data_IF_354992611205
#
_entry.id   IF_354992611205
#
_cell.length_a   1.000
_cell.length_b   1.000
_cell.length_c   1.000
_cell.angle_alpha   90.00
_cell.angle_beta   90.00
_cell.angle_gamma   90.00
#
_symmetry.space_group_name_H-M   'P 1'
#
loop_
_entity.id
_entity.type
_entity.pdbx_description
1 polymer ?
#
# COMPACT_ATOMS: atom_id res chain seq x y z
N UNK A 1 79.16 11.53 -38.88
CA UNK A 1 78.22 10.67 -39.56
C UNK A 1 78.99 9.23 -38.46
N UNK A 2 77.89 9.49 -37.42
CA UNK A 2 76.34 8.51 -37.50
C UNK A 2 75.52 9.18 -35.84
N UNK A 3 74.29 9.29 -35.63
CA UNK A 3 73.70 9.85 -34.42
C UNK A 3 73.79 8.86 -33.82
N UNK A 4 73.66 9.23 -32.17
CA UNK A 4 73.28 8.82 -30.75
C UNK A 4 71.41 7.61 -31.38
N UNK A 5 71.09 6.58 -30.49
CA UNK A 5 70.02 6.39 -29.93
C UNK A 5 70.21 5.50 -28.78
N UNK A 6 69.49 5.50 -28.06
CA UNK A 6 69.49 4.77 -26.25
C UNK A 6 69.28 3.43 -26.42
N UNK A 7 69.92 3.01 -25.26
CA UNK A 7 69.47 1.72 -24.69
C UNK A 7 68.54 1.19 -23.96
N UNK A 8 67.65 0.56 -23.77
CA UNK A 8 66.79 0.12 -23.15
C UNK A 8 66.54 -1.16 -23.49
N UNK A 9 66.55 -2.42 -22.24
CA UNK A 9 65.73 -3.26 -22.15
C UNK A 9 66.53 -4.56 -21.50
N UNK A 10 65.93 -4.23 -19.82
CA UNK A 10 65.77 -5.15 -18.73
C UNK A 10 64.66 -5.69 -18.07
N UNK A 11 64.02 -6.62 -19.06
CA UNK A 11 62.57 -6.86 -17.96
C UNK A 11 62.48 -7.71 -16.68
N UNK A 12 62.00 -6.28 -15.90
CA UNK A 12 62.07 -6.99 -14.27
C UNK A 12 61.68 -8.30 -14.00
N UNK A 13 61.91 -9.58 -13.48
CA UNK A 13 61.19 -10.73 -13.41
C UNK A 13 59.45 -10.22 -12.72
N UNK A 14 58.41 -10.95 -13.23
CA UNK A 14 57.48 -10.91 -12.51
C UNK A 14 56.97 -11.17 -11.17
N UNK A 15 56.54 -10.44 -10.32
CA UNK A 15 56.14 -11.21 -8.70
C UNK A 15 55.15 -11.90 -8.39
N UNK A 16 55.61 -13.39 -7.82
CA UNK A 16 55.18 -14.47 -7.59
C UNK A 16 53.94 -13.99 -7.17
N UNK A 17 52.90 -14.64 -7.49
CA UNK A 17 51.82 -14.68 -7.01
C UNK A 17 51.62 -15.55 -5.79
N UNK A 18 51.32 -15.13 -4.90
CA UNK A 18 51.33 -15.67 -3.49
C UNK A 18 49.64 -16.11 -3.32
N UNK A 19 49.51 -17.22 -3.54
CA UNK A 19 48.20 -17.92 -3.45
C UNK A 19 47.71 -18.26 -2.08
N UNK A 20 46.53 -17.01 -1.11
CA UNK A 20 46.46 -17.33 -0.56
C UNK A 20 44.72 -18.29 -0.04
N UNK A 21 44.81 -19.30 0.56
CA UNK A 21 43.56 -20.26 0.41
C UNK A 21 43.07 -19.95 1.60
N UNK A 22 43.05 -19.38 2.96
CA UNK A 22 42.71 -19.04 3.48
C UNK A 22 42.35 -17.63 4.15
N UNK A 23 41.15 -17.34 4.11
CA UNK A 23 40.27 -15.56 4.46
C UNK A 23 39.66 -15.44 6.06
N UNK A 24 41.08 -15.09 7.10
CA UNK A 24 40.41 -14.69 8.05
C UNK A 24 40.30 -16.31 9.26
N UNK A 25 41.16 -17.32 8.68
CA UNK A 25 41.14 -18.10 9.06
C UNK A 25 40.12 -19.28 8.84
N UNK A 26 39.10 -18.75 8.07
CA UNK A 26 38.48 -19.75 6.90
C UNK A 26 38.52 -20.48 5.98
N UNK A 27 39.05 -21.58 5.39
CA UNK A 27 38.86 -21.99 4.51
C UNK A 27 38.57 -21.48 3.40
N UNK A 28 38.89 -20.97 2.04
CA UNK A 28 38.04 -20.61 0.95
C UNK A 28 36.79 -21.81 -0.28
N UNK A 29 37.09 -22.55 0.11
CA UNK A 29 35.54 -23.85 0.52
C UNK A 29 34.80 -23.45 1.18
N UNK A 30 34.99 -23.60 2.82
CA UNK A 30 34.30 -23.55 3.81
C UNK A 30 33.30 -21.66 3.51
N UNK A 31 34.10 -20.51 2.89
CA UNK A 31 33.41 -19.76 2.62
C UNK A 31 32.12 -19.89 1.57
N UNK A 32 32.86 -20.45 1.14
CA UNK A 32 31.91 -20.53 -0.93
C UNK A 32 30.87 -21.39 -0.40
N UNK A 33 30.41 -22.53 0.69
CA UNK A 33 29.95 -23.10 1.26
C UNK A 33 28.60 -22.24 2.25
N UNK A 34 29.33 -21.29 2.71
CA UNK A 34 28.38 -20.86 3.67
C UNK A 34 28.02 -19.67 2.58
N UNK A 35 28.39 -18.94 2.09
CA UNK A 35 27.80 -17.86 0.89
C UNK A 35 26.75 -18.62 0.16
N UNK A 36 27.04 -20.09 -0.40
CA UNK A 36 26.06 -20.77 -1.18
C UNK A 36 24.71 -21.30 -0.20
N UNK A 37 25.08 -21.49 0.89
CA UNK A 37 23.93 -22.26 1.78
C UNK A 37 23.28 -20.26 2.34
N UNK A 38 24.13 -19.30 2.25
CA UNK A 38 23.36 -17.97 2.90
C UNK A 38 22.49 -17.54 1.48
N UNK A 39 22.98 -18.02 0.27
CA UNK A 39 22.33 -17.66 -1.07
C UNK A 39 20.97 -18.62 -1.37
N UNK A 40 21.17 -19.92 -1.10
CA UNK A 40 20.00 -20.97 -1.26
C UNK A 40 19.04 -20.74 -0.29
N UNK A 41 19.18 -19.84 0.88
CA UNK A 41 17.78 -19.81 1.91
C UNK A 41 17.56 -18.49 2.07
N UNK A 42 18.16 -18.04 1.12
CA UNK A 42 17.04 -16.25 0.92
C UNK A 42 15.70 -16.47 0.46
N UNK A 43 15.48 -17.24 -0.22
CA UNK A 43 13.87 -17.39 -0.89
C UNK A 43 13.22 -17.43 0.59
N UNK A 44 13.30 -17.85 1.64
CA UNK A 44 12.32 -18.01 2.80
C UNK A 44 11.75 -16.97 3.41
N UNK A 45 12.74 -15.78 3.32
CA UNK A 45 12.30 -14.48 3.59
C UNK A 45 11.89 -13.75 3.16
N UNK A 46 11.08 -13.71 1.61
CA UNK A 46 10.56 -12.97 1.01
C UNK A 46 9.44 -13.04 0.30
N UNK A 47 8.18 -13.35 1.35
CA UNK A 47 6.77 -14.45 1.12
C UNK A 47 5.86 -13.04 1.94
N UNK A 48 5.81 -11.88 1.61
CA UNK A 48 4.83 -11.09 2.05
C UNK A 48 4.35 -10.41 0.42
N UNK A 49 4.43 -11.41 -0.68
CA UNK A 49 3.77 -10.81 -1.78
C UNK A 49 2.28 -11.43 -1.57
N UNK A 50 1.60 -10.78 -1.35
CA UNK A 50 0.13 -11.73 -1.34
C UNK A 50 -1.00 -11.02 -0.73
N UNK A 51 -2.01 -11.39 -1.31
CA UNK A 51 -3.50 -11.71 -0.45
C UNK A 51 -3.94 -12.98 0.11
N UNK A 52 -4.11 -13.18 1.31
CA UNK A 52 -4.78 -14.34 2.17
C UNK A 52 -5.88 -13.73 3.04
N UNK A 53 -6.94 -14.61 2.33
CA UNK A 53 -8.02 -14.58 3.04
C UNK A 53 -8.22 -15.24 4.42
N UNK A 54 -8.89 -14.16 5.60
CA UNK A 54 -9.35 -14.72 6.82
C UNK A 54 -10.91 -14.97 7.01
N UNK A 55 -11.77 -14.69 6.04
CA UNK A 55 -13.23 -14.92 6.19
C UNK A 55 -14.49 -15.77 5.23
N UNK A 56 -14.99 -16.62 5.20
CA UNK A 56 -15.65 -17.11 4.97
C UNK A 56 -16.41 -16.27 3.87
N UNK A 57 -16.94 -16.81 2.54
CA UNK A 57 -17.57 -15.80 1.47
C UNK A 57 -16.32 -14.70 0.60
N UNK A 58 -15.21 -14.34 1.05
CA UNK A 58 -14.25 -13.90 0.06
C UNK A 58 -13.40 -14.86 -1.05
N UNK A 59 -13.33 -15.09 -1.66
CA UNK A 59 -12.55 -15.96 -2.47
C UNK A 59 -11.47 -15.29 -3.61
N UNK A 60 -10.31 -15.86 -3.45
CA UNK A 60 -9.49 -15.64 -4.72
C UNK A 60 -9.36 -16.57 -6.07
N UNK A 61 -9.22 -15.85 -7.18
CA UNK A 61 -9.40 -16.07 -8.48
C UNK A 61 -8.09 -15.13 -9.05
N UNK A 62 -7.94 -15.61 -10.44
CA UNK A 62 -7.02 -14.84 -11.31
C UNK A 62 -7.60 -14.55 -12.29
N UNK A 63 -7.43 -13.40 -13.25
CA UNK A 63 -7.43 -13.25 -15.08
C UNK A 63 -6.79 -13.75 -15.70
N UNK A 64 -7.31 -13.56 -16.88
CA UNK A 64 -6.81 -14.35 -17.82
C UNK A 64 -5.22 -14.10 -18.16
N UNK A 65 -4.75 -12.73 -18.05
CA UNK A 65 -3.30 -12.55 -17.62
C UNK A 65 -2.45 -12.72 -16.49
N UNK A 66 -3.25 -13.09 -15.34
CA UNK A 66 -2.31 -13.14 -14.08
C UNK A 66 -2.82 -12.42 -13.45
N UNK A 67 -3.55 -11.13 -13.43
CA UNK A 67 -3.92 -10.35 -12.54
C UNK A 67 -4.89 -10.68 -11.64
N UNK A 68 -4.37 -10.75 -10.15
CA UNK A 68 -5.07 -10.90 -9.27
C UNK A 68 -6.43 -10.82 -9.27
N UNK A 69 -7.79 -11.91 -8.81
CA UNK A 69 -8.75 -11.35 -8.01
C UNK A 69 -9.31 -11.78 -7.08
N UNK A 70 -9.97 -10.66 -5.94
CA UNK A 70 -10.77 -10.60 -4.87
C UNK A 70 -12.26 -10.90 -5.58
N UNK A 71 -12.80 -12.47 -5.30
CA UNK A 71 -14.28 -12.16 -5.20
C UNK A 71 -14.83 -11.50 -4.02
N UNK A 72 -15.06 -10.70 -3.77
CA UNK A 72 -16.23 -9.69 -2.36
C UNK A 72 -16.93 -10.70 -2.21
N UNK A 73 -17.04 -10.45 -0.69
CA UNK A 73 -18.34 -11.11 0.02
C UNK A 73 -19.32 -10.45 -0.87
N UNK A 74 -20.60 -11.03 -0.03
CA UNK A 74 -22.36 -10.54 -0.38
C UNK A 74 -22.24 -9.47 0.28
N UNK A 75 -22.59 -8.25 -0.74
CA UNK A 75 -22.85 -7.39 0.35
C UNK A 75 -23.96 -7.85 1.16
N UNK A 76 -24.45 -6.92 2.43
CA UNK A 76 -25.37 -7.10 3.27
C UNK A 76 -26.79 -5.96 2.77
N UNK A 77 -27.44 -5.73 3.92
CA UNK A 77 -28.57 -5.22 3.22
C UNK A 77 -28.91 -3.63 3.35
N UNK A 78 -26.97 -3.19 3.94
CA UNK A 78 -26.77 -2.13 3.64
C UNK A 78 -26.06 -1.55 2.40
N UNK A 79 -25.60 -3.02 1.79
CA UNK A 79 -24.67 -2.51 0.47
C UNK A 79 -23.46 -2.52 0.81
N UNK A 80 -22.96 -3.06 2.09
CA UNK A 80 -21.57 -2.98 2.61
C UNK A 80 -21.27 -4.83 2.18
N UNK A 81 -19.91 -4.83 1.42
CA UNK A 81 -19.21 -6.22 1.11
C UNK A 81 -17.97 -5.92 1.99
N UNK A 82 -17.95 -6.82 3.09
CA UNK A 82 -17.20 -6.62 4.31
C UNK A 82 -16.15 -8.39 4.24
N UNK A 83 -14.87 -8.02 3.56
CA UNK A 83 -13.99 -8.94 3.18
C UNK A 83 -12.88 -8.90 4.26
N UNK A 84 -12.53 -9.91 5.09
CA UNK A 84 -11.30 -9.78 5.88
C UNK A 84 -10.37 -10.81 5.33
N UNK A 85 -8.66 -10.51 5.86
CA UNK A 85 -7.49 -10.96 5.43
C UNK A 85 -6.77 -10.87 6.05
N UNK A 86 -5.36 -11.88 6.43
CA UNK A 86 -4.56 -12.02 7.05
C UNK A 86 -3.28 -10.87 6.49
N UNK A 87 -3.31 -11.15 5.54
CA UNK A 87 -2.16 -10.31 4.78
C UNK A 87 -3.56 -9.60 3.09
N UNK A 88 -2.65 -8.59 2.93
CA UNK A 88 -3.46 -7.45 2.00
C UNK A 88 -2.70 -6.71 1.21
N UNK A 89 -2.03 -7.32 0.25
CA UNK A 89 -1.01 -6.71 -0.29
C UNK A 89 -1.13 -6.59 -2.33
N UNK A 90 -0.55 -5.05 -2.67
CA UNK A 90 -1.50 -5.35 -3.91
C UNK A 90 0.06 -4.86 -4.80
N UNK A 91 0.72 -5.90 -5.32
CA UNK A 91 1.75 -6.14 -6.55
C UNK A 91 1.13 -4.94 -7.27
N UNK A 92 2.46 -5.01 -8.37
CA UNK A 92 2.54 -3.70 -9.43
C UNK A 92 1.78 -4.08 -10.73
N UNK A 93 1.37 -5.68 -10.69
CA UNK A 93 0.36 -5.73 -11.53
C UNK A 93 -1.00 -5.10 -11.19
N UNK A 94 -1.54 -4.66 -9.70
CA UNK A 94 -2.46 -4.47 -9.59
C UNK A 94 -3.41 -5.75 -9.15
N UNK A 95 -4.40 -5.41 -8.81
CA UNK A 95 -5.59 -5.94 -8.11
C UNK A 95 -6.76 -5.71 -8.85
N UNK A 96 -8.15 -6.72 -8.60
CA UNK A 96 -8.93 -6.34 -9.54
C UNK A 96 -10.64 -6.65 -8.15
N UNK A 97 -10.92 -5.98 -7.44
CA UNK A 97 -12.16 -6.39 -6.80
C UNK A 97 -13.46 -6.47 -7.59
N UNK A 98 -13.83 -7.93 -7.74
CA UNK A 98 -14.43 -8.58 -8.60
C UNK A 98 -16.16 -8.23 -8.06
N UNK A 99 -17.09 -7.13 -8.50
CA UNK A 99 -18.40 -6.40 -8.15
C UNK A 99 -18.98 -6.88 -9.25
N UNK A 100 -18.80 -7.52 -10.37
CA UNK A 100 -19.77 -8.00 -11.10
C UNK A 100 -20.69 -9.27 -11.19
N UNK A 101 -21.72 -8.28 -10.85
CA UNK A 101 -23.28 -8.82 -10.32
C UNK A 101 -23.28 -9.99 -12.04
N UNK A 102 -23.52 -9.62 -13.39
CA UNK A 102 -23.45 -10.45 -14.05
C UNK A 102 -23.23 -11.21 -14.38
N UNK A 103 -22.66 -12.33 -15.46
CA UNK A 103 -22.26 -14.12 -15.84
C UNK A 103 -20.80 -12.96 -16.46
N UNK A 104 -20.46 -12.31 -16.90
CA UNK A 104 -19.29 -11.11 -16.99
C UNK A 104 -18.97 -10.06 -17.01
N UNK A 105 -17.90 -9.52 -16.89
CA UNK A 105 -17.50 -8.34 -16.84
C UNK A 105 -15.89 -8.06 -17.03
N UNK A 106 -16.42 -6.32 -18.03
CA UNK A 106 -14.78 -5.49 -18.51
C UNK A 106 -14.22 -5.19 -17.41
N UNK A 107 -12.77 -5.42 -17.56
CA UNK A 107 -11.75 -5.05 -16.29
C UNK A 107 -10.68 -4.18 -17.75
N UNK A 108 -10.12 -3.27 -17.04
CA UNK A 108 -8.65 -2.54 -17.53
C UNK A 108 -7.35 -3.25 -17.23
N UNK A 109 -7.27 -3.69 -15.97
CA UNK A 109 -6.43 -4.90 -15.68
C UNK A 109 -6.09 -6.09 -15.86
N UNK A 110 -7.63 -6.23 -16.00
CA UNK A 110 -7.79 -8.59 -16.31
C UNK A 110 -8.32 -8.77 -17.69
N UNK A 111 -8.67 -7.21 -18.59
CA UNK A 111 -9.73 -8.09 -19.79
C UNK A 111 -11.12 -8.33 -19.03
N UNK A 112 -11.56 -8.96 -19.93
CA UNK A 112 -12.99 -9.59 -19.29
C UNK A 112 -13.13 -10.62 -18.27
N UNK A 113 -13.71 -10.58 -17.32
CA UNK A 113 -13.63 -11.20 -16.36
C UNK A 113 -14.81 -12.19 -16.05
N UNK A 114 -15.13 -13.58 -15.29
CA UNK A 114 -16.39 -13.92 -15.11
C UNK A 114 -16.64 -13.15 -13.83
N UNK A 115 -18.36 -13.31 -13.86
CA UNK A 115 -19.35 -12.67 -12.66
C UNK A 115 -18.80 -13.11 -11.18
N UNK A 116 -18.88 -12.17 -10.50
CA UNK A 116 -18.56 -12.72 -8.92
C UNK A 116 -19.55 -14.15 -8.31
N UNK A 117 -19.21 -15.16 -8.25
CA UNK A 117 -20.14 -16.29 -7.72
C UNK A 117 -20.78 -15.96 -6.38
N UNK A 118 -19.87 -14.97 -5.55
CA UNK A 118 -20.81 -14.71 -4.37
C UNK A 118 -21.84 -13.55 -4.42
N UNK A 119 -22.11 -13.29 -5.83
CA UNK A 119 -23.27 -11.87 -5.67
C UNK A 119 -24.41 -12.95 -6.08
N UNK A 120 -24.75 -14.14 -5.58
CA UNK A 120 -25.98 -14.89 -6.50
C UNK A 120 -27.68 -14.40 -6.51
N UNK A 121 -27.60 -13.31 -5.72
CA UNK A 121 -28.68 -12.28 -5.88
C UNK A 121 -28.69 -11.26 -6.92
N UNK A 122 -27.58 -11.61 -7.42
CA UNK A 122 -27.50 -10.12 -8.69
C UNK A 122 -27.33 -8.66 -7.80
N UNK A 123 -26.90 -8.55 -7.11
CA UNK A 123 -26.63 -7.45 -6.01
C UNK A 123 -25.27 -7.13 -5.67
N UNK A 124 -24.90 -5.77 -6.38
CA UNK A 124 -23.33 -5.47 -6.79
C UNK A 124 -23.27 -4.60 -5.27
N UNK A 125 -21.92 -4.64 -4.72
CA UNK A 125 -21.52 -3.51 -3.34
C UNK A 125 -21.58 -2.64 -3.62
N UNK A 126 -22.12 -1.60 -2.66
CA UNK A 126 -22.12 -0.38 -3.07
C UNK A 126 -20.62 0.70 -2.35
N UNK A 127 -20.39 -0.29 -1.20
CA UNK A 127 -18.93 -0.09 -0.19
C UNK A 127 -18.03 -1.46 -0.44
N UNK A 128 -17.22 -1.68 -0.80
CA UNK A 128 -16.34 -2.55 -0.60
C UNK A 128 -15.35 -2.10 0.48
N UNK A 129 -15.15 -3.23 1.96
CA UNK A 129 -14.48 -2.86 3.09
C UNK A 129 -13.27 -3.66 2.88
N UNK A 130 -11.99 -4.00 3.22
CA UNK A 130 -11.16 -4.59 2.92
C UNK A 130 -10.48 -4.27 4.42
N UNK A 131 -10.76 -5.33 5.15
CA UNK A 131 -10.25 -5.11 6.81
C UNK A 131 -8.82 -6.23 7.12
N UNK A 132 -7.84 -5.87 6.73
CA UNK A 132 -6.44 -6.84 7.95
C UNK A 132 -6.46 -7.01 8.93
N UNK A 133 -7.02 -7.93 9.66
CA UNK A 133 -7.17 -8.91 11.12
C UNK A 133 -5.88 -9.42 11.61
N UNK A 134 -4.68 -9.92 10.05
CA UNK A 134 -3.44 -10.13 10.40
C UNK A 134 -2.49 -9.61 10.87
N UNK A 135 -1.32 -9.37 11.57
CA UNK A 135 -0.20 -8.97 12.03
C UNK A 135 0.58 -7.66 11.07
N UNK A 136 0.61 -7.79 10.09
CA UNK A 136 1.00 -7.30 8.45
C UNK A 136 0.29 -6.01 8.47
N UNK A 137 1.44 -5.11 8.14
CA UNK A 137 1.37 -3.93 7.23
C UNK A 137 1.13 -4.10 5.69
N UNK A 138 -0.02 -3.14 5.14
CA UNK A 138 -0.49 -3.94 3.78
C UNK A 138 0.35 -2.46 3.16
N UNK A 139 1.14 -3.56 1.54
CA UNK A 139 2.05 -2.42 1.02
C UNK A 139 0.90 -2.76 -0.71
N UNK A 140 0.79 -1.48 -1.09
CA UNK A 140 -0.09 -1.33 -2.09
C UNK A 140 0.95 -0.33 -3.33
N UNK A 141 1.50 -1.40 -4.05
CA UNK A 141 2.22 -1.21 -5.46
C UNK A 141 1.49 -1.44 -6.53
N UNK A 142 0.95 -0.97 -6.78
CA UNK A 142 -0.01 -0.83 -7.90
C UNK A 142 -1.80 -0.57 -7.46
N UNK A 143 -2.67 -0.68 -9.17
CA UNK A 143 -4.00 0.17 -9.02
C UNK A 143 -4.78 -1.12 -8.48
N UNK A 144 -5.61 -0.65 -7.52
CA UNK A 144 -6.85 -1.56 -6.89
C UNK A 144 -8.09 -0.99 -8.38
N UNK A 145 -8.89 -2.13 -8.77
CA UNK A 145 -9.30 -2.00 -9.80
C UNK A 145 -11.11 -2.47 -9.13
N UNK A 146 -12.08 -2.03 -9.20
CA UNK A 146 -13.48 -2.27 -8.77
C UNK A 146 -14.17 -2.90 -10.43
N UNK A 147 -13.97 -4.14 -10.11
CA UNK A 147 -14.91 -4.54 -12.27
C UNK A 147 -16.61 -4.53 -11.77
N UNK A 148 -16.90 -3.83 -12.65
CA UNK A 148 -18.59 -3.91 -12.72
C UNK A 148 -19.05 -2.97 -12.03
N UNK A 149 -20.04 -2.83 -11.24
CA UNK A 149 -20.51 -1.78 -10.83
C UNK A 149 -19.59 -1.16 -9.77
N UNK A 150 -19.62 0.38 -9.72
CA UNK A 150 -18.57 0.92 -9.38
C UNK A 150 -18.93 1.73 -7.58
N UNK A 151 -17.89 1.34 -6.58
CA UNK A 151 -18.22 0.93 -5.40
C UNK A 151 -17.02 1.64 -4.73
N UNK A 152 -17.42 2.21 -3.67
CA UNK A 152 -16.51 2.84 -2.51
C UNK A 152 -15.52 1.80 -1.98
N UNK A 153 -14.06 1.88 -1.95
CA UNK A 153 -13.31 0.92 -1.86
C UNK A 153 -12.40 1.54 0.06
N UNK A 154 -12.47 0.68 0.54
CA UNK A 154 -12.00 0.92 1.55
C UNK A 154 -10.80 -0.35 2.27
N UNK A 155 -9.96 0.09 2.66
CA UNK A 155 -8.56 -0.71 3.01
C UNK A 155 -7.83 -0.08 4.30
N UNK A 156 -8.76 -0.95 5.04
CA UNK A 156 -8.15 -0.55 6.80
C UNK A 156 -7.11 -2.12 7.39
N UNK A 157 -5.68 -1.34 7.98
CA UNK A 157 -5.09 -1.98 8.14
C UNK A 157 -4.21 -1.45 9.04
N UNK A 158 -4.45 -1.55 11.03
CA UNK A 158 -4.63 -0.94 11.95
C UNK A 158 -2.70 -1.15 11.81
N UNK A 159 -1.78 -1.80 11.23
CA UNK A 159 -0.60 -2.26 11.44
C UNK A 159 0.42 -1.32 10.50
N UNK A 160 -0.78 -0.34 9.68
CA UNK A 160 -0.44 0.36 8.50
C UNK A 160 -0.24 0.29 7.45
N UNK A 161 0.00 1.20 6.22
CA UNK A 161 -0.26 1.17 5.08
C UNK A 161 0.54 1.84 4.15
N UNK A 162 1.61 1.20 3.24
CA UNK A 162 2.54 1.94 2.41
C UNK A 162 1.87 2.24 1.42
N UNK A 163 1.84 3.11 0.60
CA UNK A 163 1.18 3.08 -0.84
C UNK A 163 2.83 3.66 -2.14
N UNK A 164 3.16 3.21 -3.02
CA UNK A 164 3.92 3.18 -3.51
C UNK A 164 3.85 3.11 -5.92
N UNK A 165 3.31 4.03 -5.80
CA UNK A 165 2.58 3.74 -7.38
C UNK A 165 1.28 3.03 -7.40
N UNK A 166 0.70 3.59 -6.13
CA UNK A 166 -0.68 2.82 -5.90
C UNK A 166 -1.65 3.96 -6.87
N UNK A 167 -2.78 2.99 -7.36
CA UNK A 167 -4.19 4.01 -7.76
C UNK A 167 -5.54 2.72 -7.68
N UNK A 168 -6.20 3.64 -7.91
CA UNK A 168 -7.26 2.81 -8.10
C UNK A 168 -8.45 2.94 -9.47
N UNK A 169 -9.56 2.09 -10.21
CA UNK A 169 -9.95 2.44 -10.93
C UNK A 169 -11.45 1.88 -10.61
N UNK A 170 -12.50 2.69 -11.18
CA UNK A 170 -13.51 2.37 -11.40
C UNK A 170 -14.26 2.36 -9.61
N UNK A 171 -13.91 3.22 -8.80
CA UNK A 171 -14.63 3.91 -7.54
C UNK A 171 -14.23 5.38 -7.13
N UNK A 172 -15.65 5.79 -6.84
CA UNK A 172 -15.93 7.17 -7.06
C UNK A 172 -15.10 7.56 -5.48
N UNK A 173 -14.70 6.73 -4.55
CA UNK A 173 -14.23 6.71 -2.69
C UNK A 173 -13.80 6.25 -2.60
N UNK A 174 -12.42 6.34 -1.72
CA UNK A 174 -11.60 5.55 -1.40
C UNK A 174 -11.01 5.80 0.11
N UNK A 175 -10.73 5.06 0.59
CA UNK A 175 -10.37 5.63 2.32
C UNK A 175 -9.10 4.16 2.39
N UNK A 176 -8.03 5.12 2.79
CA UNK A 176 -6.79 4.22 3.42
C UNK A 176 -6.82 4.44 4.82
N UNK A 177 -7.01 3.39 6.08
CA UNK A 177 -6.48 3.54 7.49
C UNK A 177 -6.36 2.50 7.96
N UNK A 178 -5.74 3.37 9.19
CA UNK A 178 -5.37 2.23 10.11
C UNK A 178 -6.30 2.47 11.58
N UNK A 179 -7.45 2.77 11.22
CA UNK A 179 -8.14 2.46 12.58
C UNK A 179 -9.13 1.05 11.60
N UNK A 180 -9.51 0.82 13.05
CA UNK A 180 -10.51 -0.84 13.07
C UNK A 180 -11.79 0.24 12.19
N UNK A 181 -12.70 -0.34 11.44
CA UNK A 181 -13.77 -0.85 10.71
C UNK A 181 -14.80 -1.00 12.10
N UNK A 182 -15.90 0.03 12.52
CA UNK A 182 -16.67 -0.26 13.27
C UNK A 182 -18.18 -0.20 13.20
N UNK A 183 -18.85 -1.63 12.50
CA UNK A 183 -20.05 -1.62 12.21
C UNK A 183 -21.45 -1.24 13.24
N UNK A 184 -22.45 -0.89 12.76
CA UNK A 184 -23.23 -0.59 13.72
C UNK A 184 -24.67 -1.34 12.75
N UNK A 185 -25.63 -2.22 13.42
CA UNK A 185 -26.60 -3.08 12.46
C UNK A 185 -26.14 -3.79 10.99
N UNK A 186 -25.00 -3.56 10.70
CA UNK A 186 -24.00 -3.89 9.32
C UNK A 186 -23.74 -2.78 8.51
N UNK A 187 -24.06 -1.39 8.70
CA UNK A 187 -23.21 -0.37 8.56
C UNK A 187 -22.06 0.55 9.20
N UNK A 188 -21.30 0.44 8.00
CA UNK A 188 -19.82 0.94 8.42
C UNK A 188 -20.66 2.28 9.50
N UNK A 189 -20.24 2.39 10.74
CA UNK A 189 -20.31 3.57 11.30
C UNK A 189 -19.09 4.23 11.20
N UNK A 190 -17.99 4.02 11.82
CA UNK A 190 -16.60 4.42 12.36
C UNK A 190 -15.70 3.91 11.84
N UNK A 191 -14.52 4.66 12.18
CA UNK A 191 -13.21 4.08 12.38
C UNK A 191 -12.53 4.43 13.19
N UNK A 192 -11.94 3.58 14.57
CA UNK A 192 -10.91 3.78 15.69
C UNK A 192 -9.75 3.66 15.29
N UNK A 193 -8.85 4.70 15.30
CA UNK A 193 -7.78 5.06 15.10
C UNK A 193 -7.02 4.22 16.07
N UNK A 194 -6.46 3.75 16.90
CA UNK A 194 -5.09 3.77 17.95
C UNK A 194 -3.84 3.35 17.67
N UNK A 195 -3.75 3.30 16.54
CA UNK A 195 -2.48 2.78 15.84
C UNK A 195 -2.22 2.96 14.42
N UNK A 196 -0.45 2.67 14.20
CA UNK A 196 -0.20 2.28 12.62
C UNK A 196 0.16 4.07 12.19
N UNK A 197 0.46 3.54 11.00
CA UNK A 197 0.89 4.93 9.82
C UNK A 197 0.24 4.63 8.46
N UNK A 198 0.22 5.51 7.32
CA UNK A 198 -0.04 5.52 6.59
C UNK A 198 1.14 5.91 5.93
N UNK A 199 1.77 5.67 4.84
CA UNK A 199 3.44 5.86 4.01
C UNK A 199 3.14 6.60 2.58
N UNK A 200 3.24 7.30 1.97
CA UNK A 200 3.19 7.43 0.30
C UNK A 200 4.55 7.85 0.38
N UNK A 201 5.22 7.03 -0.36
CA UNK A 201 6.52 6.62 -1.16
C UNK A 201 6.75 6.65 -2.51
N UNK A 202 8.10 6.76 -2.76
CA UNK A 202 8.50 6.14 -4.48
C UNK A 202 7.51 6.72 -5.15
N UNK A 203 7.11 6.14 -6.35
CA UNK A 203 6.09 6.38 -7.04
C UNK A 203 4.98 7.50 -7.03
N UNK A 204 4.77 7.44 -5.74
CA UNK A 204 3.51 7.99 -5.11
C UNK A 204 1.93 7.66 -5.22
N UNK A 205 0.96 8.68 -5.22
CA UNK A 205 -0.13 8.20 -5.34
C UNK A 205 -0.99 8.65 -6.47
N UNK A 206 -1.74 7.78 -7.13
CA UNK A 206 -2.52 8.95 -7.99
C UNK A 206 -3.58 8.42 -7.77
N UNK A 207 -4.74 9.56 -7.76
CA UNK A 207 -5.95 9.69 -7.34
C UNK A 207 -6.94 10.61 -8.59
N UNK A 208 -6.49 10.67 -9.08
CA UNK A 208 -6.98 11.83 -10.11
C UNK A 208 -8.76 11.62 -11.02
N UNK A 209 -8.76 10.62 -10.58
CA UNK A 209 -9.68 9.95 -11.19
C UNK A 209 -10.73 9.19 -10.37
N UNK A 210 -10.40 9.60 -9.36
CA UNK A 210 -10.96 9.27 -7.69
C UNK A 210 -11.78 10.59 -7.53
N UNK A 211 -13.03 10.57 -6.91
CA UNK A 211 -13.48 12.17 -6.34
C UNK A 211 -13.31 12.45 -4.56
N UNK A 212 -12.89 11.10 -4.29
CA UNK A 212 -12.64 11.87 -2.73
C UNK A 212 -11.67 10.59 -2.59
N UNK A 213 -10.47 11.16 -2.21
CA UNK A 213 -9.17 10.41 -1.23
C UNK A 213 -9.08 10.66 0.14
N UNK A 214 -9.06 9.51 0.79
CA UNK A 214 -9.64 9.57 2.40
C UNK A 214 -8.15 9.00 3.03
N UNK A 215 -7.33 9.33 3.78
CA UNK A 215 -6.47 8.53 4.57
C UNK A 215 -6.82 8.70 6.23
N UNK A 216 -7.29 8.34 6.72
CA UNK A 216 -7.51 7.93 7.83
C UNK A 216 -6.82 7.56 9.42
N UNK A 217 -5.70 8.01 10.10
CA UNK A 217 -4.32 6.92 10.32
C UNK A 217 -4.20 8.42 11.79
N UNK A 218 -3.16 7.06 12.52
CA UNK A 218 -2.29 7.73 13.81
C UNK A 218 -1.34 8.36 13.48
N UNK A 219 -0.86 8.34 12.09
CA UNK A 219 0.18 9.54 11.84
C UNK A 219 0.35 8.64 10.14
N UNK A 220 0.58 9.84 9.59
CA UNK A 220 0.86 10.55 7.78
C UNK A 220 2.71 10.27 7.48
N UNK A 221 3.06 9.99 6.94
CA UNK A 221 4.28 10.18 5.99
C UNK A 221 4.08 10.30 4.56
N UNK A 222 4.61 11.44 4.21
CA UNK A 222 4.04 11.61 2.46
C UNK A 222 5.51 12.23 1.86
N UNK A 223 6.22 11.29 1.23
CA UNK A 223 7.60 11.55 0.70
C UNK A 223 7.45 11.32 -0.59
N UNK A 224 6.55 11.10 -1.38
CA UNK A 224 6.18 11.16 -2.75
C UNK A 224 5.08 11.79 -2.87
N UNK A 225 4.33 11.84 -4.29
CA UNK A 225 3.41 12.83 -4.31
C UNK A 225 2.60 12.26 -4.36
N UNK A 226 1.11 13.28 -3.66
CA UNK A 226 -0.36 12.51 -3.93
C UNK A 226 -0.94 13.72 -5.37
N UNK A 227 -1.47 13.25 -6.10
CA UNK A 227 -2.37 13.30 -7.28
C UNK A 227 -3.40 13.08 -6.86
N UNK A 228 -5.26 13.83 -6.58
CA UNK A 228 -6.09 13.48 -6.26
C UNK A 228 -7.06 14.63 -6.40
N UNK A 229 -8.54 14.29 -7.16
CA UNK A 229 -9.37 15.44 -6.69
C UNK A 229 -9.92 16.13 -5.41
N UNK A 230 -10.16 15.41 -4.84
CA UNK A 230 -10.96 15.99 -3.48
C UNK A 230 -9.90 14.79 -2.38
N UNK A 231 -8.69 15.55 -1.89
CA UNK A 231 -7.76 15.06 -0.44
C UNK A 231 -8.05 15.37 0.91
N UNK A 232 -8.68 14.33 1.81
CA UNK A 232 -8.38 14.57 3.02
C UNK A 232 -7.85 13.62 3.86
N UNK A 233 -6.95 14.26 4.89
CA UNK A 233 -5.86 13.40 5.79
C UNK A 233 -6.53 13.58 7.10
N UNK A 234 -7.54 12.91 7.95
CA UNK A 234 -7.22 12.80 9.55
C UNK A 234 -6.05 11.93 10.00
N UNK A 235 -5.25 13.03 10.94
CA UNK A 235 -4.16 12.43 11.77
C UNK A 235 -4.29 12.04 13.05
N UNK A 236 -3.96 11.55 14.14
CA UNK A 236 -3.97 11.30 15.65
C UNK A 236 -4.72 10.30 16.06
N UNK A 237 -4.90 10.46 17.26
CA UNK A 237 -5.79 8.66 17.87
C UNK A 237 -7.37 9.20 17.88
N UNK A 238 -8.18 8.76 17.38
CA UNK A 238 -9.61 9.15 16.69
C UNK A 238 -10.56 8.29 16.72
N UNK A 239 -12.01 8.64 17.02
CA UNK A 239 -13.25 8.25 16.71
C UNK A 239 -13.38 9.12 15.20
N UNK A 240 -13.60 8.22 13.99
CA UNK A 240 -13.65 9.02 12.61
C UNK A 240 -14.89 8.63 12.12
N UNK A 241 -16.32 9.88 12.19
CA UNK A 241 -17.32 8.95 11.18
C UNK A 241 -16.83 8.86 9.87
N UNK A 242 -17.44 7.16 9.37
CA UNK A 242 -17.15 6.82 8.26
C UNK A 242 -17.72 7.73 6.72
N UNK A 243 -18.63 8.21 7.25
CA UNK A 243 -18.83 8.99 6.25
C UNK A 243 -19.20 10.60 5.92
N UNK A 244 -19.21 11.55 7.28
CA UNK A 244 -18.69 12.66 7.36
C UNK A 244 -17.36 12.97 7.75
N UNK A 245 -16.38 11.93 7.93
CA UNK A 245 -14.85 12.51 8.42
C UNK A 245 -14.54 13.51 9.54
N UNK A 246 -15.92 13.41 10.16
CA UNK A 246 -16.09 13.97 11.63
C UNK A 246 -15.24 12.92 12.29
N UNK A 247 -14.59 13.36 13.14
CA UNK A 247 -12.69 13.21 14.43
C UNK A 247 -12.93 13.52 15.48
N UNK A 248 -13.66 12.79 16.63
CA UNK A 248 -13.58 13.17 17.79
C UNK A 248 -12.05 12.30 18.38
N UNK A 249 -11.59 13.12 18.79
CA UNK A 249 -10.19 12.87 19.29
C UNK A 249 -10.34 11.94 20.91
N UNK A 250 -9.27 11.02 20.78
CA UNK A 250 -10.02 9.73 21.72
C UNK A 250 -8.86 10.47 23.36
N UNK A 251 -9.48 9.75 24.35
CA UNK A 251 -8.46 9.91 25.72
C UNK A 251 -6.95 9.43 25.43
N UNK A 252 -5.84 10.11 25.83
CA UNK A 252 -4.72 9.77 26.00
C UNK A 252 -4.73 8.09 26.87
N UNK A 253 -4.23 6.98 26.43
CA UNK A 253 -3.66 5.74 26.73
C UNK A 253 -2.72 5.77 27.53
N UNK A 254 -1.84 6.43 27.41
CA UNK A 254 -0.27 6.73 27.68
C UNK A 254 0.55 5.83 26.32
N UNK A 255 -0.10 5.26 25.22
CA UNK A 255 1.02 4.79 23.99
C UNK A 255 2.03 5.95 23.85
N UNK A 256 3.14 6.06 22.97
CA UNK A 256 3.87 6.33 22.37
C UNK A 256 3.18 7.44 21.73
N UNK A 257 3.06 8.74 21.79
CA UNK A 257 3.00 9.75 20.76
C UNK A 257 3.65 9.65 19.49
N UNK A 258 3.53 9.34 18.32
CA UNK A 258 4.17 10.30 17.01
C UNK A 258 5.01 11.33 17.19
N UNK A 259 6.03 11.58 16.51
CA UNK A 259 6.98 12.93 16.42
C UNK A 259 6.01 14.21 15.98
N UNK A 260 5.35 13.55 14.60
CA UNK A 260 4.26 14.43 13.70
C UNK A 260 3.10 13.83 13.46
N UNK A 261 1.98 13.92 13.17
CA UNK A 261 0.65 13.38 12.85
C UNK A 261 0.83 13.47 11.36
N UNK A 262 1.19 14.37 10.90
CA UNK A 262 1.36 14.59 9.02
C UNK A 262 3.10 15.03 9.01
N UNK A 263 3.98 14.47 8.56
CA UNK A 263 5.33 14.34 8.08
C UNK A 263 5.10 14.94 6.77
N UNK A 264 4.91 15.80 5.96
CA UNK A 264 5.37 16.15 4.30
C UNK A 264 6.75 16.29 3.79
N UNK A 265 7.78 15.16 2.84
CA UNK A 265 8.95 15.77 3.18
C UNK A 265 9.18 16.69 1.65
N UNK A 266 10.01 17.50 1.33
CA UNK A 266 10.28 18.36 0.18
C UNK A 266 9.60 17.53 -1.27
N UNK A 267 10.43 15.82 -1.32
CA UNK A 267 9.54 15.41 -2.50
C UNK A 267 8.16 14.90 -2.10
N UNK A 268 7.21 14.83 -1.12
CA UNK A 268 6.25 14.75 -0.63
C UNK A 268 5.15 16.05 -0.60
N UNK A 269 4.57 15.99 -2.32
CA UNK A 269 3.79 17.07 -2.61
C UNK A 269 2.60 16.89 -2.99
N UNK A 270 1.46 17.50 -2.32
CA UNK A 270 0.18 17.21 -2.23
C UNK A 270 -0.97 18.27 -3.45
N UNK A 271 -0.94 17.66 -4.60
CA UNK A 271 -1.61 18.25 -5.64
C UNK A 271 -3.16 17.95 -5.51
N UNK A 272 -3.55 18.81 -5.09
CA UNK A 272 -5.31 18.75 -5.55
C UNK A 272 -6.45 19.92 -5.89
N UNK A 273 -7.65 19.34 -6.16
CA UNK A 273 -8.75 20.68 -6.53
C UNK A 273 -8.86 20.88 -4.86
N UNK A 274 -9.33 20.27 -3.87
CA UNK A 274 -9.33 20.49 -2.29
C UNK A 274 -8.46 19.28 -1.57
N UNK A 275 -7.74 20.28 -0.19
CA UNK A 275 -7.32 19.91 0.34
C UNK A 275 -7.41 19.76 1.94
N UNK A 276 -8.00 19.19 2.38
CA UNK A 276 -8.45 18.93 3.98
C UNK A 276 -7.36 18.20 4.86
N UNK A 277 -6.36 19.13 5.71
CA UNK A 277 -5.82 18.30 6.60
C UNK A 277 -6.21 18.32 8.41
N UNK A 278 -6.32 17.29 8.78
CA UNK A 278 -7.13 17.43 10.20
C UNK A 278 -6.12 16.49 11.11
N UNK A 279 -5.62 17.03 12.14
CA UNK A 279 -4.80 16.80 13.10
C UNK A 279 -5.49 16.53 14.73
N UNK A 280 -5.52 15.82 15.34
CA UNK A 280 -6.20 16.13 16.70
C UNK A 280 -5.39 15.32 18.46
N UNK A 281 -4.64 15.18 18.45
CA UNK A 281 -3.45 14.30 19.16
C UNK A 281 -2.84 15.54 19.83
N UNK A 282 -3.46 15.54 20.68
CA UNK A 282 -2.52 16.78 21.80
C UNK A 282 -1.57 16.44 22.07
N UNK A 283 -0.59 17.63 21.60
CA UNK A 283 1.26 18.46 21.40
C UNK A 283 1.85 17.36 20.23
N UNK A 284 1.08 16.57 19.22
CA UNK A 284 1.22 16.19 18.11
C UNK A 284 1.13 17.06 16.63
N UNK A 285 2.78 18.10 16.13
CA UNK A 285 2.35 18.70 15.29
C UNK A 285 2.01 18.29 13.91
N UNK A 286 1.88 19.10 12.78
CA UNK A 286 1.96 18.71 11.61
C UNK A 286 3.60 19.15 10.75
N UNK A 287 3.81 18.84 9.83
CA UNK A 287 5.20 19.45 9.12
C UNK A 287 4.69 19.12 7.70
N UNK A 288 4.66 20.57 7.19
CA UNK A 288 4.64 20.21 5.42
C UNK A 288 6.19 21.32 5.21
N UNK A 289 6.83 19.89 4.61
CA UNK A 289 8.04 20.50 3.77
C UNK A 289 7.79 20.24 2.21
N UNK A 290 7.03 19.73 1.55
CA UNK A 290 6.45 19.54 0.52
C UNK A 290 5.19 20.50 -0.05
N UNK A 291 5.34 21.29 -1.63
CA UNK A 291 4.75 21.73 -2.54
C UNK A 291 2.69 21.22 -2.15
N UNK A 292 2.52 22.32 -1.69
CA UNK A 292 0.48 22.18 -1.29
C UNK A 292 0.49 23.11 -2.94
N UNK A 293 -0.59 22.16 -3.51
CA UNK A 293 -1.45 22.86 -4.18
C UNK A 293 -2.63 22.58 -4.73
N UNK A 294 -3.99 23.46 -4.17
CA UNK A 294 -4.79 23.33 -4.14
C UNK A 294 -5.41 24.20 -5.55
N UNK A 295 -5.65 23.33 -6.81
CA UNK A 295 -6.61 24.58 -7.52
C UNK A 295 -8.23 24.63 -7.05
N UNK A 296 -8.35 25.72 -6.68
CA UNK A 296 -9.98 26.11 -6.24
C UNK A 296 -11.25 26.19 -7.09
N UNK A 297 -11.65 24.97 -6.59
CA UNK A 297 -12.62 24.90 -7.46
C UNK A 297 -14.37 25.57 -6.50
N UNK A 298 -14.95 26.11 -7.49
CA UNK A 298 -16.56 27.10 -6.79
C UNK A 298 -17.33 26.25 -6.16
#
# INVERSE_FOLDING_TARGET
MDVRHYAFLAGQPSADLKTRDHFWGMPKRGLAFLLANVMFWQPMWAQADGIVVATPGTSLGQAGNGVPIVNIATPNGTGLSHNQFHDYNVGTQGVILNNVANQTGATQLGGIIVGNPNLTNRVAAQTILNEVVGGSPSQLRGYTEVAGQSARVIVANPYGISCNGCGFINTPRVTLTTGKPVLDNGRLDRFQVDQGSVSIDGAGLNANNVDSFEIITRSAKINAEIQAKNLTIVAGRNDVNADTLNATARADDGSAKPQLAIDSSALGGMYAGAIKLVGTEAGVGVKLDGNLAASGGD
#
